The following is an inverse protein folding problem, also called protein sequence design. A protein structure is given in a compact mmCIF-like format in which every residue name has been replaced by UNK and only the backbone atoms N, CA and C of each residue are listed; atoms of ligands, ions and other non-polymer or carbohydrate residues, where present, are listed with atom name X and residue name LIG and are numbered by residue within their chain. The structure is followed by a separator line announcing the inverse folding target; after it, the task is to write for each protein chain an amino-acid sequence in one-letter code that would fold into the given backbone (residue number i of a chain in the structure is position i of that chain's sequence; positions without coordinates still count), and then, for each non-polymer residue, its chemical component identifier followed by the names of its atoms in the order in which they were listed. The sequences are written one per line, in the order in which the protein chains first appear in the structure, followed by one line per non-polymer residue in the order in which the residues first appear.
data_IF_741485559495
#
_entry.id   IF_741485559495
#
_cell.length_a   1.000
_cell.length_b   1.000
_cell.length_c   1.000
_cell.angle_alpha   90.00
_cell.angle_beta   90.00
_cell.angle_gamma   90.00
#
_symmetry.space_group_name_H-M   'P 1'
#
loop_
_entity.id
_entity.type
_entity.pdbx_description
1 polymer ?
#
# COMPACT_ATOMS: atom_id res chain seq x y z
N UNK A 1 -4.80 -8.10 19.37
CA UNK A 1 -4.23 -6.60 18.50
C UNK A 1 -5.05 -6.93 17.45
N UNK A 2 -5.27 -5.41 17.42
CA UNK A 2 -6.68 -5.44 15.85
C UNK A 2 -6.05 -5.60 14.53
N UNK A 3 -4.77 -5.29 14.54
CA UNK A 3 -3.82 -4.93 12.91
C UNK A 3 -2.62 -6.76 13.23
N UNK A 4 -3.15 -7.38 11.85
CA UNK A 4 -1.51 -8.13 11.53
C UNK A 4 -0.89 -7.59 10.50
N UNK A 5 0.31 -8.07 10.60
CA UNK A 5 1.21 -7.74 9.62
C UNK A 5 1.76 -8.90 8.69
N UNK A 6 1.71 -8.83 7.74
CA UNK A 6 2.38 -10.15 6.58
C UNK A 6 3.63 -9.43 5.94
N UNK A 7 4.69 -9.93 6.14
CA UNK A 7 5.56 -9.40 5.49
C UNK A 7 5.90 -10.79 4.35
N UNK A 8 6.17 -10.62 3.17
CA UNK A 8 6.86 -11.25 1.83
C UNK A 8 7.96 -10.97 1.11
N UNK A 9 8.52 -11.67 0.86
CA UNK A 9 9.62 -11.58 -0.44
C UNK A 9 8.86 -11.08 -1.71
N UNK A 10 9.32 -10.85 -2.69
CA UNK A 10 9.24 -10.94 -3.99
C UNK A 10 10.51 -10.00 -4.98
N UNK A 11 10.54 -10.49 -6.20
CA UNK A 11 11.94 -10.37 -6.75
C UNK A 11 13.58 -10.77 -6.26
N UNK A 12 14.34 -10.56 -6.07
CA UNK A 12 15.56 -10.82 -5.62
C UNK A 12 15.62 -10.08 -3.99
N UNK A 13 15.52 -8.75 -4.05
CA UNK A 13 15.88 -8.25 -2.51
C UNK A 13 14.55 -7.33 -1.58
N UNK A 14 13.51 -7.52 -2.91
CA UNK A 14 12.22 -6.25 -2.11
C UNK A 14 11.66 -7.01 -1.27
N UNK A 15 10.97 -6.78 -0.27
CA UNK A 15 9.62 -7.38 0.77
C UNK A 15 8.64 -6.06 0.44
N UNK A 16 7.56 -7.04 0.67
CA UNK A 16 5.97 -6.52 0.47
C UNK A 16 5.47 -6.40 1.48
N UNK A 17 4.49 -5.39 2.24
CA UNK A 17 3.72 -5.60 3.26
C UNK A 17 2.39 -5.57 3.08
N UNK A 18 1.83 -6.25 3.83
CA UNK A 18 0.12 -6.67 3.62
C UNK A 18 -0.28 -6.12 5.92
N UNK A 19 -1.32 -5.40 5.85
CA UNK A 19 -1.66 -4.63 7.08
C UNK A 19 -2.86 -5.03 7.43
N UNK A 20 -3.46 -6.05 8.01
CA UNK A 20 -4.66 -6.57 8.07
C UNK A 20 -5.80 -5.99 9.60
N UNK A 21 -6.71 -5.64 9.30
CA UNK A 21 -7.68 -5.39 10.47
C UNK A 21 -8.28 -6.49 10.53
N UNK A 22 -7.98 -7.06 12.30
CA UNK A 22 -8.99 -8.38 12.48
C UNK A 22 -10.22 -8.88 12.44
N UNK A 23 -10.78 -7.37 12.78
CA UNK A 23 -12.20 -6.99 13.44
C UNK A 23 -12.89 -7.19 12.14
N UNK A 24 -12.59 -5.85 11.05
CA UNK A 24 -13.18 -5.34 9.84
C UNK A 24 -13.09 -6.25 8.64
N UNK A 25 -11.60 -6.74 8.95
CA UNK A 25 -11.45 -7.40 7.47
C UNK A 25 -10.97 -6.90 6.51
N UNK A 26 -10.76 -5.58 6.66
CA UNK A 26 -9.74 -4.74 5.21
C UNK A 26 -8.35 -4.96 5.53
N UNK A 27 -7.63 -5.16 3.90
CA UNK A 27 -6.28 -5.35 4.31
C UNK A 27 -5.53 -4.04 3.68
N UNK A 28 -4.47 -3.42 3.97
CA UNK A 28 -4.20 -2.87 2.52
C UNK A 28 -2.73 -3.34 2.37
N UNK A 29 -2.43 -2.81 0.95
CA UNK A 29 -0.94 -3.29 0.82
C UNK A 29 -0.16 -2.18 0.67
N UNK A 30 0.95 -2.15 1.46
CA UNK A 30 2.10 -0.74 1.16
C UNK A 30 3.14 -1.24 0.16
N UNK A 31 2.71 -0.11 -0.56
CA UNK A 31 3.52 -0.26 -2.41
C UNK A 31 3.03 -1.28 -3.10
N UNK A 32 3.19 -1.66 -4.21
CA UNK A 32 2.77 -2.61 -5.05
C UNK A 32 4.40 -3.10 -6.74
N UNK A 33 5.19 -3.22 -6.04
CA UNK A 33 6.29 -3.36 -6.71
C UNK A 33 5.95 -4.86 -7.88
N UNK A 34 5.17 -5.56 -7.13
CA UNK A 34 4.78 -6.63 -8.08
C UNK A 34 3.71 -7.52 -7.77
N UNK A 35 2.72 -7.17 -8.82
CA UNK A 35 1.96 -7.66 -8.94
C UNK A 35 1.50 -9.75 -8.20
N UNK A 36 2.23 -10.01 -8.27
CA UNK A 36 2.05 -11.47 -8.89
C UNK A 36 2.38 -12.08 -7.01
N UNK A 37 3.45 -11.19 -6.40
CA UNK A 37 4.19 -11.51 -4.80
C UNK A 37 2.77 -10.96 -4.43
N UNK A 38 2.14 -10.28 -4.29
CA UNK A 38 1.06 -9.22 -3.44
C UNK A 38 -0.42 -10.14 -3.72
N UNK A 39 -0.62 -11.01 -4.59
CA UNK A 39 -1.83 -11.61 -5.08
C UNK A 39 -1.49 -13.19 -3.92
N UNK A 40 -0.27 -13.48 -4.43
CA UNK A 40 -0.10 -15.19 -3.40
C UNK A 40 -0.06 -14.56 -2.18
N UNK A 41 0.39 -13.66 -1.53
CA UNK A 41 0.22 -13.05 -0.42
C UNK A 41 -1.30 -13.20 0.19
N UNK A 42 -2.17 -12.59 -0.58
CA UNK A 42 -3.29 -11.88 -0.02
C UNK A 42 -4.07 -13.62 -0.16
N UNK A 43 -3.77 -14.33 -1.50
CA UNK A 43 -4.39 -15.21 -1.53
C UNK A 43 -3.90 -17.03 -0.03
N UNK A 44 -2.98 -16.07 0.39
CA UNK A 44 -1.91 -17.55 0.96
C UNK A 44 -2.62 -17.56 2.70
N UNK A 45 -2.88 -15.84 3.17
CA UNK A 45 -3.72 -15.42 4.03
C UNK A 45 -5.03 -15.43 4.17
N UNK A 46 -5.95 -15.93 3.13
CA UNK A 46 -7.38 -15.40 2.86
C UNK A 46 -7.28 -14.01 2.68
N UNK A 47 -7.08 -13.09 2.52
CA UNK A 47 -7.19 -11.72 2.85
C UNK A 47 -7.19 -11.04 1.54
N UNK A 48 -8.77 -9.97 1.38
CA UNK A 48 -8.72 -9.15 0.53
C UNK A 48 -8.85 -7.83 0.59
N UNK A 49 -8.13 -7.71 -0.70
CA UNK A 49 -7.48 -6.17 -0.55
C UNK A 49 -8.60 -4.88 -0.60
N UNK A 50 -8.54 -3.77 0.05
CA UNK A 50 -9.60 -2.57 -0.14
C UNK A 50 -8.40 -1.42 -0.32
N UNK A 51 -7.43 -1.27 0.08
CA UNK A 51 -6.37 -0.34 -0.24
C UNK A 51 -5.04 -0.44 -0.28
N UNK A 52 -4.55 0.21 -1.17
CA UNK A 52 -2.59 0.61 -1.55
C UNK A 52 -2.37 2.19 -1.33
N UNK A 53 -1.34 1.74 -0.41
CA UNK A 53 -0.64 2.72 0.24
C UNK A 53 0.38 3.09 -0.59
N UNK A 54 0.90 3.75 -1.93
CA UNK A 54 2.32 4.20 -2.54
C UNK A 54 3.15 5.44 -1.59
N UNK A 55 4.47 4.63 -1.20
CA UNK A 55 5.30 5.76 -0.90
C UNK A 55 6.29 6.12 -1.24
N UNK A 56 6.95 5.85 -2.69
CA UNK A 56 7.32 6.88 -3.85
C UNK A 56 6.97 5.68 -4.98
N UNK A 57 7.52 6.58 -5.62
CA UNK A 57 7.36 6.00 -7.43
C UNK A 57 8.77 5.02 -7.84
N UNK A 58 9.68 5.09 -7.32
CA UNK A 58 10.55 3.65 -8.03
C UNK A 58 9.84 1.72 -8.20
N UNK A 59 10.17 2.17 -9.12
CA UNK A 59 9.84 1.00 -9.98
C UNK A 59 9.48 0.04 -9.62
N UNK A 60 10.17 -0.93 -8.62
CA UNK A 60 10.28 -1.81 -7.35
C UNK A 60 9.28 -1.81 -6.17
N UNK A 61 8.54 -0.50 -6.31
CA UNK A 61 7.26 -0.16 -5.04
C UNK A 61 5.91 -0.04 -6.25
N UNK A 62 6.07 0.34 -7.64
CA UNK A 62 4.83 0.67 -8.34
C UNK A 62 4.40 0.07 -9.48
N UNK A 63 6.04 -0.83 -9.84
CA UNK A 63 5.45 -1.55 -10.95
C UNK A 63 4.00 -2.84 -11.19
N UNK A 64 4.15 -2.87 -10.40
CA UNK A 64 2.45 -4.19 -10.55
C UNK A 64 1.42 -3.11 -9.70
N UNK A 65 1.28 -2.34 -9.83
CA UNK A 65 0.20 -1.16 -9.44
C UNK A 65 -1.07 -1.25 -10.04
N UNK A 66 -0.95 -1.01 -11.70
CA UNK A 66 -1.98 -0.77 -11.99
C UNK A 66 -2.40 -2.42 -12.43
N UNK A 67 -1.91 -3.53 -12.71
CA UNK A 67 -2.94 -5.07 -12.24
C UNK A 67 -2.99 -5.30 -11.14
N UNK A 68 -2.45 -5.14 -10.09
CA UNK A 68 -2.97 -5.07 -8.36
C UNK A 68 -4.46 -4.46 -8.28
N UNK A 69 -4.16 -3.42 -8.71
CA UNK A 69 -5.57 -2.49 -8.26
C UNK A 69 -6.84 -3.07 -9.07
N UNK A 70 -6.79 -3.41 -10.78
CA UNK A 70 -7.53 -4.36 -11.61
C UNK A 70 -7.90 -5.44 -11.11
N UNK A 71 -7.32 -5.76 -10.54
CA UNK A 71 -7.21 -7.39 -10.08
C UNK A 71 -8.34 -7.02 -8.82
N UNK A 72 -7.77 -6.36 -7.93
CA UNK A 72 -8.52 -6.22 -6.70
C UNK A 72 -9.58 -5.10 -5.98
N UNK A 73 -9.50 -4.14 -7.13
CA UNK A 73 -10.46 -3.37 -7.02
C UNK A 73 -9.92 -2.42 -5.96
N UNK A 74 -9.20 -2.12 -5.32
CA UNK A 74 -8.61 -1.47 -4.07
C UNK A 74 -8.31 0.35 -4.80
N UNK A 75 -8.54 0.69 -3.43
CA UNK A 75 -8.44 2.22 -3.79
C UNK A 75 -6.82 2.63 -3.66
N UNK A 76 -6.51 3.29 -4.49
CA UNK A 76 -5.02 3.73 -4.28
C UNK A 76 -4.80 5.40 -3.79
N UNK A 77 -4.13 4.89 -2.57
CA UNK A 77 -3.64 6.16 -2.01
C UNK A 77 -1.99 6.53 -2.18
N UNK A 78 -1.41 7.65 -2.35
CA UNK A 78 -0.24 7.90 -2.56
C UNK A 78 0.26 9.14 -3.46
N UNK A 79 1.25 9.53 -3.66
CA UNK A 79 2.39 10.91 -4.24
C UNK A 79 0.83 11.21 -5.46
N UNK A 80 0.61 12.20 -5.15
CA UNK A 80 0.02 12.91 -6.98
C UNK A 80 0.59 12.87 -8.42
N UNK A 81 2.09 12.32 -8.33
CA UNK A 81 2.24 12.61 -9.49
C UNK A 81 2.74 11.44 -10.20
N UNK A 82 2.30 9.96 -9.42
CA UNK A 82 1.99 8.44 -9.52
C UNK A 82 0.35 8.28 -10.37
N UNK A 83 0.60 7.66 -11.82
CA UNK A 83 -0.24 7.24 -12.29
C UNK A 83 -1.29 6.16 -11.83
N UNK A 84 -2.55 6.40 -11.30
CA UNK A 84 -3.10 5.05 -11.12
C UNK A 84 -3.86 5.26 -9.44
N UNK A 85 -2.96 6.64 -8.96
CA UNK A 85 -3.14 6.74 -7.82
C UNK A 85 -4.81 8.00 -7.35
N UNK A 86 -5.70 7.08 -6.83
CA UNK A 86 -7.05 8.08 -6.77
C UNK A 86 -7.04 9.04 -5.97
N UNK A 87 -6.41 8.81 -4.75
CA UNK A 87 -5.93 10.44 -3.60
C UNK A 87 -4.58 10.49 -3.51
N UNK A 88 -4.41 11.65 -4.32
CA UNK A 88 -3.24 12.23 -4.12
C UNK A 88 -2.84 12.83 -2.56
N UNK A 89 -1.77 12.54 -1.87
CA UNK A 89 -1.55 13.17 -0.58
C UNK A 89 -0.26 14.12 -0.69
N UNK A 90 -0.13 14.73 0.51
CA UNK A 90 0.97 15.73 0.79
C UNK A 90 0.49 15.40 2.51
N UNK A 91 1.64 16.43 2.53
CA UNK A 91 2.37 16.59 4.05
C UNK A 91 1.17 16.91 4.77
N UNK A 92 0.82 16.03 6.15
CA UNK A 92 -0.44 16.48 7.12
C UNK A 92 -1.41 15.88 6.44
N UNK A 93 -2.06 15.32 5.21
CA UNK A 93 -2.94 14.94 5.12
C UNK A 93 -3.52 13.81 5.86
N UNK A 94 -4.56 13.32 6.05
CA UNK A 94 -5.47 12.59 6.78
C UNK A 94 -6.49 11.70 6.15
N UNK A 95 -6.31 10.22 6.09
CA UNK A 95 -7.29 9.55 5.40
C UNK A 95 -7.69 8.73 6.29
N UNK A 96 -8.71 7.79 6.17
CA UNK A 96 -8.77 6.73 6.81
C UNK A 96 -8.51 4.84 6.57
N UNK A 97 -8.71 4.51 7.67
CA UNK A 97 -8.25 2.82 7.36
C UNK A 97 -9.07 2.50 8.19
N UNK A 98 -9.77 1.67 7.69
CA UNK A 98 -11.01 0.46 9.18
C UNK A 98 -11.27 1.04 10.33
N UNK A 99 -11.90 2.48 10.19
CA UNK A 99 -11.80 3.26 11.06
C UNK A 99 -10.77 3.83 11.94
N UNK A 100 -9.80 3.55 11.58
CA UNK A 100 -8.52 4.54 12.09
C UNK A 100 -8.03 5.45 11.13
N UNK A 101 -7.48 6.63 11.97
CA UNK A 101 -6.79 7.85 10.88
C UNK A 101 -5.43 7.45 11.00
N UNK A 102 -5.11 7.70 9.61
CA UNK A 102 -3.69 7.38 8.93
C UNK A 102 -2.99 8.78 8.43
N UNK A 103 -2.11 9.35 9.31
CA UNK A 103 -1.52 10.19 8.58
C UNK A 103 -0.62 10.65 7.98
N UNK A 104 -0.36 11.19 7.30
CA UNK A 104 0.76 11.53 6.09
C UNK A 104 1.83 12.53 6.11
N UNK A 105 2.79 11.91 6.03
CA UNK A 105 4.23 12.99 6.70
C UNK A 105 5.30 13.08 5.37
N UNK A 106 5.87 13.93 4.67
CA UNK A 106 6.54 13.55 3.80
C UNK A 106 7.84 13.66 3.80
N UNK A 107 8.54 12.85 3.31
CA UNK A 107 10.13 12.63 3.79
C UNK A 107 11.12 12.28 2.69
N UNK A 108 11.29 13.78 1.80
CA UNK A 108 11.29 13.76 0.56
C UNK A 108 13.74 13.27 0.71
N UNK A 109 13.74 11.97 0.29
CA UNK A 109 14.96 11.87 1.01
C UNK A 109 15.54 11.13 -0.03
N UNK A 110 14.88 9.91 -0.46
CA UNK A 110 15.15 8.77 -1.31
C UNK A 110 14.30 9.18 -2.99
N UNK A 111 13.50 9.86 -2.74
CA UNK A 111 12.53 10.51 -4.05
C UNK A 111 12.36 11.51 -3.47
N UNK A 112 11.45 12.57 -4.74
CA UNK A 112 10.73 13.80 -3.97
C UNK A 112 9.66 13.83 -3.30
N UNK A 113 9.03 13.07 -4.35
CA UNK A 113 7.75 12.16 -3.57
C UNK A 113 7.21 11.39 -2.41
N UNK A 114 8.24 10.85 -1.77
CA UNK A 114 8.37 9.73 -0.48
C UNK A 114 7.49 10.38 0.11
N UNK A 115 6.32 9.60 0.72
CA UNK A 115 5.95 9.65 1.74
C UNK A 115 5.64 8.68 2.76
N UNK A 116 5.63 9.17 4.22
CA UNK A 116 5.06 8.06 5.13
C UNK A 116 3.91 8.12 5.75
N UNK A 117 3.40 6.86 6.24
CA UNK A 117 2.07 6.56 6.69
C UNK A 117 1.99 6.19 8.27
N UNK A 118 1.12 7.01 8.60
CA UNK A 118 0.94 6.58 10.47
C UNK A 118 -0.31 6.59 10.50
N UNK A 119 -0.18 4.94 11.39
CA UNK A 119 -1.77 4.51 11.39
C UNK A 119 -2.03 4.56 13.04
#
# INVERSE_FOLDING_TARGET
MKFQYHQFKYGSDNYGVLVHDTKTKETVAVDAGNSTGYLNALKEMGWSLTQIWITHHHGDHTDGLSDLKKQTGAKVFGPKSIEYVDVGLSEGDQFEFSGEHVRVLETPGHTLDMLNFYL
#
